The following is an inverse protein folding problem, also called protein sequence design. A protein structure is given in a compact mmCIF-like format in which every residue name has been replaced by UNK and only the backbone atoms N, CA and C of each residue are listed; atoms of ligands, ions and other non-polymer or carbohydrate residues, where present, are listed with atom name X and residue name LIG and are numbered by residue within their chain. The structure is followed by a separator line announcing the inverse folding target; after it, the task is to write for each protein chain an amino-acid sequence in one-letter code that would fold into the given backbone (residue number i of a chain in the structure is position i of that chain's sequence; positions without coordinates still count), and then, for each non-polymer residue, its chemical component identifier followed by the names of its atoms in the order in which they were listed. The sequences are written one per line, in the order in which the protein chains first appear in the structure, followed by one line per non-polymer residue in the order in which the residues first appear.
data_IF_156170991588
#
_entry.id   IF_156170991588
#
_cell.length_a   1.000
_cell.length_b   1.000
_cell.length_c   1.000
_cell.angle_alpha   90.00
_cell.angle_beta   90.00
_cell.angle_gamma   90.00
#
_symmetry.space_group_name_H-M   'P 1'
#
loop_
_entity.id
_entity.type
_entity.pdbx_description
1 polymer ?
#
# COMPACT_ATOMS: atom_id res chain seq x y z
N UNK A 1 -1.98 6.34 2.18
CA UNK A 1 -2.46 6.27 0.82
C UNK A 1 -2.05 6.59 0.03
N UNK A 2 -1.81 6.00 -1.04
CA UNK A 2 -1.38 7.12 -2.73
C UNK A 2 -2.28 7.85 -3.15
N UNK A 3 -1.73 9.18 -3.60
CA UNK A 3 -2.27 9.97 -3.95
C UNK A 3 -1.81 11.39 -5.21
N UNK A 4 -3.11 10.88 -6.26
CA UNK A 4 -2.70 11.08 -7.74
C UNK A 4 -3.67 11.47 -8.65
N UNK A 5 -3.96 11.93 -9.29
CA UNK A 5 -5.32 12.75 -10.52
C UNK A 5 -6.35 11.25 -10.90
N UNK A 6 -5.11 9.96 -10.82
CA UNK A 6 -5.82 8.84 -11.20
C UNK A 6 -6.89 8.40 -10.12
N UNK A 7 -6.14 8.36 -8.66
CA UNK A 7 -6.26 7.55 -7.44
C UNK A 7 -7.10 9.07 -6.60
N UNK A 8 -7.41 10.21 -7.30
CA UNK A 8 -8.18 11.36 -6.37
C UNK A 8 -9.71 11.00 -6.30
N UNK A 9 -10.24 10.52 -7.36
CA UNK A 9 -11.91 10.23 -6.78
C UNK A 9 -12.11 8.84 -6.14
N UNK A 10 -11.13 7.72 -5.52
CA UNK A 10 -11.23 6.72 -4.57
C UNK A 10 -10.46 7.30 -3.53
N UNK A 11 -9.80 7.87 -3.27
CA UNK A 11 -9.60 8.49 -2.17
C UNK A 11 -10.54 9.59 -1.83
N UNK A 12 -11.10 10.09 -2.43
CA UNK A 12 -12.07 11.33 -1.65
C UNK A 12 -12.94 10.22 -1.16
N UNK A 13 -13.79 8.90 -1.60
CA UNK A 13 -14.41 8.10 -1.74
C UNK A 13 -13.82 7.36 -0.29
N UNK A 14 -12.89 6.75 -0.23
CA UNK A 14 -12.56 6.20 0.91
C UNK A 14 -12.42 7.09 2.40
N UNK A 15 -11.89 8.51 1.94
CA UNK A 15 -11.83 9.26 3.29
C UNK A 15 -13.16 9.61 3.62
N UNK A 16 -14.30 9.59 3.24
CA UNK A 16 -15.58 10.06 3.61
C UNK A 16 -16.01 8.48 3.84
N UNK A 17 -15.59 7.75 3.54
CA UNK A 17 -15.95 5.77 4.39
C UNK A 17 -16.05 5.86 5.55
N UNK A 18 -14.64 6.34 5.69
CA UNK A 18 -13.77 6.46 7.11
C UNK A 18 -14.07 7.21 7.68
N UNK A 19 -14.34 8.14 7.68
CA UNK A 19 -15.26 9.35 8.43
C UNK A 19 -16.08 9.14 9.11
N UNK A 20 -17.08 8.50 8.26
CA UNK A 20 -18.68 8.52 8.18
C UNK A 20 -18.52 7.16 9.64
N UNK A 21 -17.57 6.11 9.09
CA UNK A 21 -18.23 4.80 9.65
C UNK A 21 -17.05 4.60 11.32
N UNK A 22 -16.36 5.72 11.20
CA UNK A 22 -15.32 5.81 12.88
C UNK A 22 -15.96 6.75 13.87
N UNK A 23 -15.65 5.73 15.00
CA UNK A 23 -16.01 6.19 16.45
C UNK A 23 -15.64 7.61 16.84
N UNK A 24 -14.56 7.83 16.43
CA UNK A 24 -13.19 9.06 16.99
C UNK A 24 -12.61 9.32 15.60
N UNK A 25 -13.44 10.24 14.27
CA UNK A 25 -12.47 10.33 13.40
C UNK A 25 -11.45 11.40 13.37
N UNK A 26 -11.83 12.05 14.14
CA UNK A 26 -11.02 13.75 15.09
C UNK A 26 -9.37 12.82 15.21
N UNK A 27 -9.81 11.85 15.76
CA UNK A 27 -8.27 10.85 16.20
C UNK A 27 -7.27 10.77 15.17
N UNK A 28 -7.86 11.09 14.00
CA UNK A 28 -7.17 10.21 12.86
C UNK A 28 -6.25 11.30 12.07
N UNK A 29 -5.15 10.62 11.63
CA UNK A 29 -3.86 11.49 10.93
C UNK A 29 -3.76 10.93 9.42
N UNK A 30 -3.64 11.49 8.64
CA UNK A 30 -3.83 10.80 7.41
C UNK A 30 -2.70 11.26 6.28
N UNK A 31 -1.98 10.07 6.13
CA UNK A 31 -0.32 10.32 5.18
C UNK A 31 -0.58 10.03 3.93
N UNK A 32 -0.66 10.72 3.03
CA UNK A 32 -0.17 10.86 1.11
C UNK A 32 0.58 10.93 0.60
N UNK A 33 0.70 9.49 -0.59
CA UNK A 33 2.16 9.62 -0.73
C UNK A 33 1.63 9.88 -2.28
N UNK A 34 2.46 10.73 -2.81
CA UNK A 34 2.64 11.44 -4.21
C UNK A 34 3.40 11.04 -4.74
N UNK A 35 4.02 10.70 -5.99
CA UNK A 35 4.67 11.00 -7.00
C UNK A 35 5.33 12.00 -7.92
N UNK A 36 4.45 13.15 -8.04
CA UNK A 36 4.51 14.20 -8.45
C UNK A 36 3.52 15.54 -7.57
N UNK A 37 4.08 16.79 -7.98
CA UNK A 37 3.54 17.65 -7.34
C UNK A 37 2.82 18.14 -7.98
N UNK A 38 0.78 17.74 -7.24
CA UNK A 38 -0.27 18.22 -8.32
C UNK A 38 -1.05 19.38 -7.40
N UNK A 39 -0.86 20.85 -7.00
CA UNK A 39 -0.93 21.16 -5.92
C UNK A 39 -2.65 21.07 -6.30
N UNK A 40 -3.79 21.16 -7.12
CA UNK A 40 -5.44 21.07 -7.24
C UNK A 40 -5.65 20.14 -6.08
N UNK A 41 -5.05 18.91 -6.70
CA UNK A 41 -5.09 17.91 -5.78
C UNK A 41 -5.28 18.47 -4.16
N UNK A 42 -4.32 19.13 -3.50
CA UNK A 42 -4.35 19.48 -2.06
C UNK A 42 -5.78 20.41 -2.32
N UNK A 43 -5.38 21.34 -2.88
CA UNK A 43 -6.98 22.10 -2.60
C UNK A 43 -8.10 21.21 -3.06
N UNK A 44 -8.10 20.42 -3.51
CA UNK A 44 -9.50 19.16 -3.80
C UNK A 44 -9.80 18.75 -2.65
N UNK A 45 -8.64 17.86 -1.73
CA UNK A 45 -8.77 17.60 -0.63
C UNK A 45 -8.86 18.16 0.74
N UNK A 46 -8.67 19.16 0.46
CA UNK A 46 -8.44 20.57 1.84
C UNK A 46 -9.84 20.80 1.73
N UNK A 47 -10.88 21.62 0.31
CA UNK A 47 -12.08 21.72 0.35
C UNK A 47 -13.26 20.95 0.28
N UNK A 48 -12.63 19.77 -0.14
CA UNK A 48 -13.92 18.56 0.69
C UNK A 48 -13.72 17.85 1.99
N UNK A 49 -12.95 18.25 2.58
CA UNK A 49 -12.94 17.82 4.13
C UNK A 49 -11.87 18.91 5.04
N UNK A 50 -12.40 19.94 5.54
CA UNK A 50 -11.60 21.22 5.80
C UNK A 50 -10.86 20.84 6.50
N UNK A 51 -11.89 19.88 7.89
CA UNK A 51 -10.78 19.69 8.90
C UNK A 51 -10.18 18.14 8.73
N UNK A 52 -9.47 17.85 8.00
CA UNK A 52 -8.99 16.06 7.87
C UNK A 52 -7.80 17.05 8.15
N UNK A 53 -6.82 16.50 9.23
CA UNK A 53 -5.45 16.28 9.71
C UNK A 53 -4.71 15.69 8.30
N UNK A 54 -3.87 15.83 7.68
CA UNK A 54 -3.69 15.05 6.98
C UNK A 54 -1.71 16.04 6.43
N UNK A 55 -0.89 15.06 5.87
CA UNK A 55 0.16 15.15 5.59
C UNK A 55 0.69 14.30 3.92
N UNK A 56 1.07 15.09 3.59
CA UNK A 56 1.83 14.67 1.99
C UNK A 56 3.19 14.36 1.76
N UNK A 57 3.88 13.70 1.47
CA UNK A 57 4.61 13.08 1.86
C UNK A 57 5.54 12.60 0.40
N UNK A 58 6.50 12.96 -0.70
CA UNK A 58 6.44 12.70 -1.98
C UNK A 58 7.79 11.14 -1.91
N UNK A 59 7.35 10.61 -2.74
CA UNK A 59 7.67 9.16 -3.25
C UNK A 59 8.50 9.74 -4.59
N UNK A 60 9.81 9.47 -4.14
CA UNK A 60 10.46 9.34 -5.46
C UNK A 60 10.54 8.30 -6.09
N UNK A 61 9.97 8.63 -7.68
CA UNK A 61 9.85 7.19 -8.58
C UNK A 61 11.07 6.50 -8.93
N UNK A 62 11.91 6.86 -8.80
CA UNK A 62 13.25 6.62 -9.50
C UNK A 62 13.99 5.37 -8.36
N UNK A 63 13.37 5.23 -6.82
CA UNK A 63 13.73 4.26 -6.53
C UNK A 63 13.47 2.83 -6.84
N UNK A 64 12.17 2.99 -7.83
CA UNK A 64 12.10 1.74 -8.08
C UNK A 64 11.63 1.33 -9.77
N UNK A 65 12.35 2.03 -10.14
CA UNK A 65 12.76 2.69 -11.90
C UNK A 65 13.77 1.10 -12.29
N UNK A 66 13.07 0.27 -12.93
CA UNK A 66 13.97 -0.68 -13.58
C UNK A 66 13.84 -2.31 -12.33
N UNK A 67 13.35 -2.12 -10.89
CA UNK A 67 13.14 -3.22 -10.12
C UNK A 67 11.81 -3.69 -10.45
N UNK A 68 10.49 -2.67 -11.28
CA UNK A 68 9.71 -3.18 -11.44
C UNK A 68 9.25 -4.30 -12.79
N UNK A 69 8.75 -5.53 -12.27
CA UNK A 69 8.53 -6.77 -13.58
C UNK A 69 7.65 -6.49 -14.56
N UNK A 70 7.61 -6.24 -15.42
CA UNK A 70 6.37 -5.86 -16.74
C UNK A 70 5.75 -7.52 -16.66
N UNK A 71 6.05 -8.78 -16.13
CA UNK A 71 5.68 -9.90 -16.40
C UNK A 71 4.35 -10.01 -15.71
N UNK A 72 3.71 -9.44 -15.10
CA UNK A 72 2.23 -9.05 -13.85
C UNK A 72 1.23 -9.00 -14.90
N UNK A 73 1.19 -7.79 -14.76
CA UNK A 73 -0.04 -6.50 -15.59
C UNK A 73 0.70 -4.86 -15.91
N UNK A 74 0.47 -4.71 -16.95
CA UNK A 74 0.78 -2.85 -17.17
C UNK A 74 0.14 -2.22 -16.34
N UNK A 75 -0.99 -2.35 -15.81
CA UNK A 75 -1.69 -1.82 -14.41
C UNK A 75 -0.47 -1.75 -13.31
N UNK A 76 0.43 -2.45 -13.22
CA UNK A 76 1.16 -2.88 -11.89
C UNK A 76 2.83 -1.72 -12.23
N UNK A 77 2.55 -1.43 -13.50
CA UNK A 77 4.01 -0.29 -13.60
C UNK A 77 3.94 0.68 -13.10
N UNK A 78 2.78 1.73 -12.08
CA UNK A 78 2.98 2.49 -11.98
C UNK A 78 3.87 2.71 -10.93
N UNK A 79 4.94 3.44 -10.81
CA UNK A 79 5.50 3.49 -9.52
C UNK A 79 5.53 3.31 -8.02
N UNK A 80 3.83 4.44 -8.06
CA UNK A 80 3.21 4.49 -6.93
C UNK A 80 2.67 3.38 -6.31
N UNK A 81 2.13 1.89 -6.96
CA UNK A 81 1.93 0.84 -6.35
C UNK A 81 3.00 0.07 -5.52
N UNK A 82 4.34 1.11 -5.44
CA UNK A 82 4.90 0.15 -4.87
C UNK A 82 5.58 1.16 -3.46
N UNK A 83 5.41 2.17 -3.66
CA UNK A 83 5.36 3.04 -2.70
C UNK A 83 5.06 2.69 -0.92
N UNK A 84 4.22 2.02 -0.53
CA UNK A 84 4.33 1.18 0.35
C UNK A 84 5.47 0.28 0.98
N UNK A 85 6.10 -0.26 0.20
CA UNK A 85 7.22 -0.83 0.29
C UNK A 85 8.25 0.46 1.42
N UNK A 86 8.02 1.42 0.85
CA UNK A 86 8.90 2.59 1.34
C UNK A 86 8.38 3.65 2.76
N UNK A 87 7.49 2.67 3.20
CA UNK A 87 6.53 3.63 3.84
C UNK A 87 7.24 4.21 5.20
N UNK A 88 8.27 3.03 5.51
CA UNK A 88 8.98 3.22 7.05
C UNK A 88 10.02 4.67 6.41
N UNK A 89 10.79 5.08 5.55
CA UNK A 89 11.58 6.04 4.92
C UNK A 89 11.56 7.01 4.88
N UNK A 90 9.65 7.36 4.35
CA UNK A 90 8.97 8.41 3.98
C UNK A 90 7.98 9.29 5.19
N UNK A 91 7.41 8.14 6.19
CA UNK A 91 6.97 8.74 7.25
C UNK A 91 7.98 9.38 8.02
N UNK A 92 7.32 9.93 9.14
CA UNK A 92 8.32 10.65 10.29
C UNK A 92 8.84 9.86 10.99
N UNK A 93 9.64 9.30 11.77
CA UNK A 93 10.46 8.82 12.27
C UNK A 93 9.66 8.77 13.87
N UNK A 94 9.22 9.22 14.08
CA UNK A 94 8.42 9.02 15.14
C UNK A 94 6.86 8.69 15.40
N UNK A 95 6.64 8.25 14.32
CA UNK A 95 5.33 7.24 13.68
C UNK A 95 5.84 6.15 13.78
N UNK A 96 5.21 5.07 14.53
CA UNK A 96 5.39 3.74 15.17
C UNK A 96 4.89 2.75 14.30
N UNK A 97 3.56 2.87 13.97
CA UNK A 97 2.17 2.26 13.76
C UNK A 97 1.70 3.30 12.40
N UNK A 98 1.30 2.42 11.76
CA UNK A 98 0.04 2.76 10.44
C UNK A 98 -0.49 1.39 9.54
N UNK A 99 -1.92 2.13 9.33
CA UNK A 99 -2.44 1.43 8.53
C UNK A 99 -2.53 1.94 7.03
N UNK A 100 -2.12 1.08 6.49
CA UNK A 100 -2.00 1.45 5.24
C UNK A 100 -3.22 1.10 4.20
N UNK A 101 -3.78 1.96 3.55
CA UNK A 101 -5.05 1.75 2.75
C UNK A 101 -4.71 2.33 0.93
N UNK A 102 -5.65 1.41 0.49
CA UNK A 102 -5.73 1.81 -0.95
C UNK A 102 -6.04 2.51 -1.38
N UNK A 103 -6.45 3.25 -2.39
CA UNK A 103 -7.18 4.78 -2.29
C UNK A 103 -8.63 4.03 -3.18
N UNK A 104 -8.96 2.58 -3.71
CA UNK A 104 -10.09 2.12 -4.17
C UNK A 104 -11.08 1.48 -3.46
N UNK A 105 -11.21 1.53 -1.85
CA UNK A 105 -11.26 1.10 -0.85
C UNK A 105 -13.20 1.76 -0.23
N UNK A 106 -13.88 1.15 -0.22
CA UNK A 106 -15.02 1.62 0.99
C UNK A 106 -14.95 0.81 2.46
N UNK A 107 -14.88 1.75 3.33
CA UNK A 107 -14.49 1.33 4.75
C UNK A 107 -16.38 1.42 5.07
N UNK A 108 -16.53 0.20 6.01
CA UNK A 108 -18.22 0.17 6.41
C UNK A 108 -18.20 -0.32 7.42
N UNK A 109 -17.60 -0.48 8.32
CA UNK A 109 -16.88 -0.70 10.32
C UNK A 109 -15.91 0.44 10.40
N UNK A 110 -15.93 0.33 12.10
CA UNK A 110 -15.27 1.29 12.92
C UNK A 110 -13.53 0.24 12.42
N UNK A 111 -12.86 1.72 11.65
CA UNK A 111 -11.19 1.54 11.39
C UNK A 111 -10.45 1.00 12.59
N UNK A 112 -11.11 1.60 13.54
CA UNK A 112 -10.21 1.38 15.09
C UNK A 112 -10.17 -0.27 15.58
N UNK A 113 -11.23 -0.95 14.83
CA UNK A 113 -10.57 -2.41 15.31
C UNK A 113 -9.42 -3.48 14.20
N UNK A 114 -9.41 -2.41 13.03
CA UNK A 114 -8.41 -2.45 12.29
C UNK A 114 -6.80 -2.48 12.70
N UNK A 115 -7.05 -1.21 13.51
CA UNK A 115 -6.09 -0.59 14.41
C UNK A 115 -5.41 -1.45 15.65
N UNK A 116 -6.33 -1.84 16.14
CA UNK A 116 -6.26 -2.74 17.29
C UNK A 116 -5.57 -4.22 17.15
N UNK A 117 -5.65 -4.50 16.37
CA UNK A 117 -5.07 -6.04 15.72
C UNK A 117 -3.82 -5.97 16.26
N UNK A 118 -3.89 -7.53 16.84
CA UNK A 118 -2.39 -7.36 17.48
C UNK A 118 -1.80 -8.15 16.35
N UNK A 119 -0.32 -7.36 16.35
CA UNK A 119 0.50 -8.35 15.36
C UNK A 119 1.31 -9.66 15.86
N UNK A 120 1.54 -9.83 16.91
CA UNK A 120 2.11 -10.90 17.99
C UNK A 120 3.06 -11.16 17.47
N UNK A 121 3.82 -9.92 17.73
CA UNK A 121 5.35 -9.74 17.56
C UNK A 121 5.94 -8.95 15.74
N UNK A 122 5.40 -9.71 14.99
CA UNK A 122 5.23 -9.54 13.73
C UNK A 122 5.21 -7.86 12.94
N UNK A 123 6.32 -7.48 11.80
CA UNK A 123 6.30 -6.67 11.23
C UNK A 123 5.04 -5.84 10.49
N UNK A 124 4.07 -6.59 10.33
CA UNK A 124 2.70 -6.26 9.42
C UNK A 124 2.22 -7.08 9.11
N UNK A 125 0.78 -7.04 9.58
CA UNK A 125 -0.49 -7.60 8.91
C UNK A 125 -1.68 -7.59 7.86
N UNK A 126 -1.66 -8.47 7.26
CA UNK A 126 -2.89 -8.29 5.76
C UNK A 126 -3.58 -9.29 5.30
N UNK A 127 -4.65 -8.80 4.96
CA UNK A 127 -5.35 -10.08 4.57
C UNK A 127 -4.77 -11.45 3.67
N UNK A 128 -5.49 -12.35 4.21
CA UNK A 128 -4.57 -13.51 2.59
C UNK A 128 -5.84 -13.95 2.07
N UNK A 129 -5.68 -14.41 0.99
CA UNK A 129 -6.80 -15.10 0.05
C UNK A 129 -5.70 -16.02 -1.07
N UNK A 130 -6.65 -17.64 -0.99
CA UNK A 130 -6.50 -18.50 -1.04
C UNK A 130 -7.43 -18.98 -2.41
N UNK A 131 -8.21 -18.40 -2.98
CA UNK A 131 -9.29 -18.80 -4.04
C UNK A 131 -8.52 -18.23 -4.84
N UNK A 132 -7.56 -17.73 -5.63
CA UNK A 132 -6.92 -17.24 -6.85
C UNK A 132 -6.58 -18.10 -7.76
N UNK A 133 -7.01 -18.49 -8.43
CA UNK A 133 -6.60 -18.73 -10.04
C UNK A 133 -5.02 -18.16 -10.12
N UNK A 134 -3.96 -18.58 -10.08
CA UNK A 134 -3.02 -18.12 -10.47
C UNK A 134 -2.66 -18.51 -11.96
N UNK A 135 -3.16 -19.56 -12.52
CA UNK A 135 -2.68 -19.42 -13.75
C UNK A 135 -2.99 -18.52 -14.56
N UNK A 136 -4.68 -18.00 -14.29
CA UNK A 136 -5.16 -16.79 -14.98
C UNK A 136 -4.98 -15.49 -14.82
N UNK A 137 -4.08 -15.58 -13.35
CA UNK A 137 -3.19 -14.52 -12.62
C UNK A 137 -2.03 -13.66 -13.11
N UNK A 138 -1.28 -14.67 -13.22
CA UNK A 138 -0.28 -14.33 -14.17
C UNK A 138 -0.37 -14.29 -15.64
N UNK A 139 0.60 -13.38 -16.60
CA UNK A 139 0.89 -14.00 -18.07
C UNK A 139 1.77 -15.05 -18.03
N UNK A 140 1.80 -14.96 -19.74
CA UNK A 140 2.07 -16.30 -19.93
C UNK A 140 3.88 -16.12 -20.42
N UNK A 141 4.42 -14.61 -20.29
CA UNK A 141 5.77 -14.05 -19.93
C UNK A 141 6.34 -15.01 -18.35
N UNK A 142 5.64 -14.75 -17.69
CA UNK A 142 5.86 -15.15 -16.06
C UNK A 142 5.55 -16.29 -15.81
N UNK A 143 4.96 -17.49 -16.86
CA UNK A 143 4.91 -18.95 -16.91
C UNK A 143 6.18 -19.58 -17.60
N UNK A 144 6.47 -18.54 -18.76
CA UNK A 144 7.40 -19.44 -19.56
C UNK A 144 9.06 -18.52 -18.87
N UNK A 145 8.93 -18.29 -17.72
CA UNK A 145 10.38 -17.88 -17.02
C UNK A 145 11.03 -19.25 -15.97
N UNK A 146 12.33 -19.45 -16.14
CA UNK A 146 12.67 -21.12 -15.34
C UNK A 146 12.80 -20.87 -13.90
N UNK A 147 12.39 -19.26 -13.37
CA UNK A 147 12.74 -19.04 -12.19
C UNK A 147 11.63 -18.71 -11.36
N UNK A 148 10.72 -18.13 -11.77
CA UNK A 148 9.46 -17.38 -11.21
C UNK A 148 8.42 -18.64 -10.31
N UNK A 149 7.92 -19.59 -11.99
CA UNK A 149 7.10 -20.39 -11.73
C UNK A 149 7.62 -21.17 -10.35
N UNK A 150 9.22 -21.54 -10.24
CA UNK A 150 9.29 -22.84 -8.88
C UNK A 150 8.72 -21.92 -7.69
N UNK A 151 8.42 -20.77 -7.18
CA UNK A 151 8.08 -20.45 -6.05
C UNK A 151 6.50 -20.93 -6.36
N UNK A 152 5.92 -21.75 -7.03
CA UNK A 152 4.50 -22.39 -6.68
C UNK A 152 4.98 -24.11 -6.61
N UNK A 153 6.06 -24.69 -6.42
CA UNK A 153 6.29 -25.33 -6.93
C UNK A 153 6.59 -26.50 -5.27
N UNK A 154 5.33 -27.45 -5.58
CA UNK A 154 4.98 -27.95 -4.14
C UNK A 154 4.73 -27.70 -2.95
N UNK A 155 3.84 -26.72 -3.45
CA UNK A 155 3.08 -25.68 -2.60
C UNK A 155 1.51 -25.53 -3.09
N UNK A 156 0.57 -24.95 -2.24
CA UNK A 156 -1.02 -24.32 -2.42
C UNK A 156 -0.51 -23.08 -2.13
N UNK A 157 -0.55 -22.11 -3.07
CA UNK A 157 -0.63 -20.82 -3.14
C UNK A 157 -1.63 -19.99 -2.73
N UNK A 158 -1.01 -19.24 -1.43
CA UNK A 158 -2.22 -18.09 -1.03
C UNK A 158 -1.44 -16.67 -1.58
N UNK A 159 -1.84 -15.73 -1.94
CA UNK A 159 -1.41 -14.28 -1.60
C UNK A 159 -1.97 -13.27 -0.51
N UNK A 160 -1.63 -12.71 0.34
CA UNK A 160 -2.15 -11.46 0.76
C UNK A 160 -1.67 -10.39 0.31
N UNK A 161 -3.50 -9.86 0.07
CA UNK A 161 -3.65 -8.51 -0.30
C UNK A 161 -2.90 -7.03 -0.19
N UNK A 162 -2.25 -6.63 -0.54
CA UNK A 162 -1.39 -5.20 0.18
C UNK A 162 -2.10 -3.96 0.54
N UNK A 163 -3.48 -3.72 -0.60
CA UNK A 163 -4.55 -2.87 -0.25
C UNK A 163 -4.76 -2.60 1.39
N UNK A 164 -4.94 -3.39 1.88
CA UNK A 164 -5.27 -3.04 3.81
C UNK A 164 -3.76 -3.70 4.23
N UNK A 165 -3.02 -3.23 5.03
CA UNK A 165 -1.80 -3.40 6.42
C UNK A 165 -1.94 -2.87 7.31
N UNK A 166 -2.13 -3.79 7.87
CA UNK A 166 -1.50 -3.03 9.20
C UNK A 166 -0.40 -3.06 9.55
N UNK A 167 0.71 -1.98 10.09
CA UNK A 167 2.19 -2.05 9.91
C UNK A 167 3.12 -1.51 11.31
N UNK A 168 3.75 -2.41 11.80
CA UNK A 168 4.14 -1.62 12.40
C UNK A 168 6.26 -1.16 12.03
N UNK A 169 6.23 0.20 11.97
CA UNK A 169 6.83 1.24 11.50
C UNK A 169 7.92 1.16 11.82
N UNK A 170 8.23 1.09 13.42
CA UNK A 170 9.55 0.84 13.50
C UNK A 170 10.20 -0.44 13.88
N UNK A 171 9.27 -1.94 14.00
CA UNK A 171 9.86 -3.04 13.56
C UNK A 171 10.67 -2.90 12.24
N UNK A 172 9.27 -2.03 11.53
CA UNK A 172 10.21 -2.50 9.75
C UNK A 172 11.59 -1.73 9.47
N UNK A 173 11.39 -0.57 9.72
CA UNK A 173 12.88 0.19 10.02
C UNK A 173 13.89 -0.56 10.55
N UNK A 174 14.11 -0.81 12.09
CA UNK A 174 14.88 -1.61 12.37
C UNK A 174 15.30 -3.38 11.69
N UNK A 175 14.48 -4.07 11.63
CA UNK A 175 14.39 -5.30 10.67
C UNK A 175 15.29 -4.70 9.03
N UNK A 176 15.37 -2.98 8.87
CA UNK A 176 15.45 -2.99 7.44
C UNK A 176 14.83 -3.64 6.15
N UNK A 177 13.65 -3.72 6.65
CA UNK A 177 12.50 -4.35 5.76
C UNK A 177 12.28 -4.36 4.22
N UNK A 178 12.35 -3.20 4.07
CA UNK A 178 12.50 -2.06 2.87
C UNK A 178 13.74 -2.86 2.17
N UNK A 179 14.80 -2.68 2.44
CA UNK A 179 16.40 -3.30 1.60
C UNK A 179 15.80 -4.33 1.21
N UNK A 180 15.64 -5.45 2.45
CA UNK A 180 15.35 -6.88 2.37
C UNK A 180 14.04 -7.29 0.67
N UNK A 181 13.07 -6.46 0.84
CA UNK A 181 12.52 -6.60 -0.18
C UNK A 181 12.69 -6.26 -1.18
N UNK A 182 13.48 -5.05 -1.48
CA UNK A 182 14.07 -4.35 -2.79
C UNK A 182 15.16 -5.79 -3.33
N UNK A 183 16.06 -6.08 -2.33
CA UNK A 183 17.16 -7.26 -3.03
C UNK A 183 16.10 -8.63 -3.42
N UNK A 184 14.56 -8.55 -3.44
CA UNK A 184 14.43 -9.91 -3.93
C UNK A 184 13.58 -9.25 -5.30
N UNK A 185 13.35 -8.45 -5.39
CA UNK A 185 12.82 -7.67 -6.36
C UNK A 185 14.16 -8.16 -7.98
N UNK A 186 13.78 -9.26 -8.41
CA UNK A 186 14.58 -9.47 -9.78
C UNK A 186 13.58 -8.69 -11.08
N UNK A 187 14.90 -8.11 -11.63
CA UNK A 187 14.28 -7.46 -12.72
C UNK A 187 14.49 -8.78 -14.09
N UNK A 188 13.58 -8.33 -14.57
CA UNK A 188 13.38 -9.33 -16.05
C UNK A 188 12.78 -8.71 -16.91
#
# INVERSE_FOLDING_TARGET
MTLDSNYLRGTVGAILSILQHSTCPENMYFHFLWARFEPEIYFVIKSTFPYLKFKIYRFEPSRVRGKISKSIRQALDQPLNYARIYLSDIIPGHVKRVLYLDSDLVVVDDIAKLWEVDLGGKVLAAPEYCHTNFTRYFTDIFWSDPELPRAFHGRNPCYFNTGVMVVDVEKWREGRNCRAVESKTKKL
#
